data_IF_407105035900
#
_entry.id   IF_407105035900
#
_cell.length_a   1.000
_cell.length_b   1.000
_cell.length_c   1.000
_cell.angle_alpha   90.00
_cell.angle_beta   90.00
_cell.angle_gamma   90.00
#
_symmetry.space_group_name_H-M   'P 1'
#
loop_
_entity.id
_entity.type
_entity.pdbx_description
1 polymer ?
#
# COMPACT_ATOMS: atom_id res chain seq x y z
N UNK A 1 4.96 0.12 -15.33
CA UNK A 1 4.19 1.46 -15.94
C UNK A 1 5.62 2.12 -16.64
N UNK A 2 5.25 2.43 -17.98
CA UNK A 2 6.30 3.10 -19.40
C UNK A 2 5.84 4.33 -19.33
N UNK A 3 5.22 4.84 -18.77
CA UNK A 3 4.53 6.08 -19.49
C UNK A 3 4.52 7.53 -18.66
N UNK A 4 4.42 7.50 -17.69
CA UNK A 4 4.94 8.52 -16.41
C UNK A 4 6.27 8.81 -15.85
N UNK A 5 6.64 9.60 -16.68
CA UNK A 5 8.40 10.09 -15.84
C UNK A 5 7.45 10.68 -14.62
N UNK A 6 7.16 10.24 -13.43
CA UNK A 6 7.89 10.41 -12.12
C UNK A 6 9.66 10.64 -11.95
N UNK A 7 10.12 12.06 -11.63
CA UNK A 7 11.17 11.90 -11.60
C UNK A 7 11.39 11.82 -9.99
N UNK A 8 11.52 10.44 -9.81
CA UNK A 8 12.08 9.90 -8.68
C UNK A 8 13.42 10.09 -8.11
N UNK A 9 14.41 10.90 -8.96
CA UNK A 9 15.74 11.19 -8.02
C UNK A 9 15.01 12.14 -7.10
N UNK A 10 14.85 13.29 -7.31
CA UNK A 10 14.38 14.44 -6.14
C UNK A 10 13.57 13.68 -5.23
N UNK A 11 12.41 12.76 -5.32
CA UNK A 11 11.75 12.27 -3.98
C UNK A 11 12.91 11.23 -3.33
N UNK A 12 13.75 10.67 -4.08
CA UNK A 12 14.69 9.83 -2.90
C UNK A 12 15.69 10.76 -1.84
N UNK A 13 15.61 11.92 -2.50
CA UNK A 13 16.62 12.80 -1.32
C UNK A 13 15.50 12.83 0.17
N UNK A 14 14.26 12.52 0.12
CA UNK A 14 12.93 12.32 1.19
C UNK A 14 12.46 10.70 1.44
N UNK A 15 13.09 9.96 2.18
CA UNK A 15 12.98 8.46 2.12
C UNK A 15 11.58 8.42 2.86
N UNK A 16 10.92 9.06 3.36
CA UNK A 16 9.62 8.93 3.59
C UNK A 16 8.72 9.41 2.86
N UNK A 17 8.84 10.40 1.67
CA UNK A 17 7.95 10.98 0.68
C UNK A 17 8.18 9.94 -0.51
N UNK A 18 9.52 9.36 -0.75
CA UNK A 18 9.17 7.94 -1.37
C UNK A 18 8.60 6.88 -1.04
N UNK A 19 8.74 6.73 0.33
CA UNK A 19 8.11 5.34 1.01
C UNK A 19 6.52 5.51 0.67
N UNK A 20 5.85 6.46 0.84
CA UNK A 20 4.77 7.12 0.54
C UNK A 20 4.04 6.55 -0.65
N UNK A 21 5.11 7.15 -1.69
CA UNK A 21 4.84 7.36 -2.87
C UNK A 21 4.49 6.00 -3.66
N UNK A 22 6.06 5.22 -3.28
CA UNK A 22 5.95 3.91 -4.11
C UNK A 22 4.42 2.72 -2.99
N UNK A 23 4.28 2.90 -1.67
CA UNK A 23 3.54 2.33 -1.83
C UNK A 23 1.98 2.55 -2.33
N UNK A 24 1.60 3.93 -2.38
CA UNK A 24 0.40 4.27 -3.13
C UNK A 24 0.42 3.71 -4.31
N UNK A 25 2.01 3.36 -5.50
CA UNK A 25 1.68 3.19 -6.92
C UNK A 25 1.67 1.93 -6.64
N UNK A 26 2.18 1.22 -5.91
CA UNK A 26 1.89 -0.66 -5.74
C UNK A 26 0.54 -1.20 -5.25
N UNK A 27 -0.44 -0.46 -4.28
CA UNK A 27 -1.87 -0.68 -4.42
C UNK A 27 -2.47 0.24 -5.51
N UNK A 28 -2.28 1.01 -5.60
CA UNK A 28 -4.02 1.50 -6.61
C UNK A 28 -3.38 1.04 -8.10
N UNK A 29 -2.16 0.94 -8.38
CA UNK A 29 -1.99 0.36 -9.79
C UNK A 29 -1.26 -0.76 -9.71
N UNK A 30 -1.11 -1.68 -8.39
CA UNK A 30 -1.26 -2.81 -8.87
C UNK A 30 0.41 -3.63 -8.40
N UNK A 31 0.62 -4.38 -8.05
CA UNK A 31 2.12 -5.08 -7.67
C UNK A 31 3.22 -5.35 -8.49
N UNK A 32 2.64 -5.52 -9.53
CA UNK A 32 3.90 -6.27 -10.71
C UNK A 32 4.60 -6.95 -10.30
N UNK A 33 4.47 -7.97 -9.61
CA UNK A 33 5.26 -9.04 -8.94
C UNK A 33 6.23 -8.70 -7.95
N UNK A 34 5.97 -7.52 -7.34
CA UNK A 34 6.88 -6.73 -5.96
C UNK A 34 5.94 -7.43 -4.93
N UNK A 35 6.67 -7.40 -3.61
CA UNK A 35 5.95 -7.60 -2.24
C UNK A 35 5.31 -6.25 -1.42
N UNK A 36 4.35 -5.95 -1.38
CA UNK A 36 4.05 -4.42 -0.54
C UNK A 36 4.28 -5.16 1.17
N UNK A 37 5.36 -4.24 1.37
CA UNK A 37 5.85 -4.17 3.11
C UNK A 37 4.67 -3.88 3.94
N UNK A 38 3.69 -4.46 4.67
CA UNK A 38 2.97 -4.07 5.43
C UNK A 38 3.34 -3.35 6.87
N UNK A 39 4.45 -3.15 6.59
CA UNK A 39 5.10 -2.20 7.87
C UNK A 39 5.51 -1.12 7.62
N UNK A 40 5.41 -0.82 6.04
CA UNK A 40 5.87 0.64 5.67
C UNK A 40 4.20 1.08 5.36
N UNK A 41 3.56 0.38 4.72
CA UNK A 41 1.81 0.67 5.18
C UNK A 41 1.12 1.13 6.06
N UNK A 42 1.57 0.46 7.35
CA UNK A 42 0.95 0.64 8.87
C UNK A 42 2.05 1.79 9.28
N UNK A 43 3.05 2.00 8.79
CA UNK A 43 3.55 3.57 9.26
C UNK A 43 2.73 4.65 8.57
N UNK A 44 2.83 4.79 7.11
CA UNK A 44 2.38 5.69 6.36
C UNK A 44 0.76 6.06 6.35
N UNK A 45 0.09 4.31 7.65
CA UNK A 45 -1.56 4.56 6.75
C UNK A 45 -2.05 5.75 7.16
N UNK A 46 -1.93 6.54 7.71
CA UNK A 46 -3.01 8.20 7.62
C UNK A 46 -2.48 9.26 6.23
N UNK A 47 -1.24 8.59 6.08
CA UNK A 47 -0.81 9.55 4.47
C UNK A 47 -0.95 9.42 3.50
N UNK A 48 -1.43 8.11 3.29
CA UNK A 48 -1.53 7.61 2.20
C UNK A 48 -2.96 7.67 1.42
N UNK A 49 -2.48 8.05 0.03
CA UNK A 49 -3.70 7.97 -0.71
C UNK A 49 -4.15 7.01 -1.54
N UNK A 50 -5.11 6.24 -1.18
CA UNK A 50 -5.61 5.23 -1.61
C UNK A 50 -6.78 5.56 -2.37
N UNK A 51 -7.00 4.58 -3.39
CA UNK A 51 -7.88 4.23 -3.84
C UNK A 51 -9.58 3.56 -2.82
N UNK A 52 -10.81 4.11 -3.05
CA UNK A 52 -11.37 4.34 -1.86
C UNK A 52 -11.97 2.52 -1.50
N UNK A 53 -11.48 1.61 -2.85
CA UNK A 53 -12.22 0.21 -2.56
C UNK A 53 -11.16 -0.27 -2.51
N UNK A 54 -10.01 -0.54 -2.71
CA UNK A 54 -8.14 -0.76 -1.88
C UNK A 54 -7.91 -0.36 -0.87
N UNK A 55 -8.65 0.77 -0.16
CA UNK A 55 -8.32 1.21 0.92
C UNK A 55 -9.68 0.49 2.34
N UNK A 56 -10.18 0.38 1.43
CA UNK A 56 -11.77 -0.69 2.65
C UNK A 56 -10.50 -2.47 2.08
N UNK A 57 -10.21 -2.94 1.18
CA UNK A 57 -9.90 -3.97 1.46
C UNK A 57 -8.18 -4.25 1.89
N UNK A 58 -7.67 -3.16 2.12
CA UNK A 58 -6.45 -3.06 2.74
C UNK A 58 -6.67 -3.11 4.89
N UNK A 59 -8.21 -1.86 4.70
CA UNK A 59 -8.25 -2.46 6.04
C UNK A 59 -8.94 -3.51 6.91
N UNK A 60 -9.50 -4.24 6.22
CA UNK A 60 -9.70 -5.76 6.49
C UNK A 60 -8.60 -6.85 6.11
N UNK A 61 -7.82 -6.32 6.13
CA UNK A 61 -6.69 -7.54 5.74
C UNK A 61 -5.77 -6.84 6.76
N UNK A 62 -5.67 -5.59 6.84
CA UNK A 62 -4.84 -5.15 8.24
C UNK A 62 -5.44 -5.08 9.29
N UNK A 63 -6.60 -4.68 9.79
CA UNK A 63 -7.03 -5.50 10.83
C UNK A 63 -8.26 -6.45 10.59
N UNK A 64 -8.20 -7.31 10.63
CA UNK A 64 -9.40 -8.35 10.51
C UNK A 64 -10.22 -8.21 12.18
N UNK A 65 -11.49 -8.32 12.73
CA UNK A 65 -11.86 -8.63 13.47
C UNK A 65 -12.04 -10.41 13.63
N UNK A 66 -12.36 -10.43 15.23
CA UNK A 66 -12.67 -11.94 15.08
C UNK A 66 -13.23 -12.41 14.48
N UNK A 67 -14.45 -12.35 14.08
CA UNK A 67 -15.11 -12.92 12.67
C UNK A 67 -14.58 -13.24 11.67
N UNK A 68 -14.28 -12.20 11.54
CA UNK A 68 -13.10 -12.21 9.62
C UNK A 68 -11.56 -12.50 9.53
N UNK A 69 -10.91 -12.47 10.94
CA UNK A 69 -9.73 -13.70 11.12
C UNK A 69 -10.25 -15.47 10.93
N UNK A 70 -11.90 -15.80 11.47
CA UNK A 70 -12.53 -16.88 11.61
C UNK A 70 -12.57 -17.38 10.03
N UNK A 71 -12.77 -16.45 9.13
CA UNK A 71 -13.23 -16.55 7.87
C UNK A 71 -11.55 -17.25 7.15
N UNK A 72 -10.63 -16.32 7.26
CA UNK A 72 -9.20 -16.49 6.81
C UNK A 72 -8.80 -17.47 6.70
N UNK A 73 -8.79 -18.21 8.27
CA UNK A 73 -8.24 -19.43 8.66
C UNK A 73 -9.08 -20.81 8.45
N UNK A 74 -10.33 -20.48 7.53
CA UNK A 74 -10.92 -22.24 7.00
C UNK A 74 -9.85 -22.40 6.01
N UNK A 75 -8.44 -22.12 6.18
CA UNK A 75 -7.86 -23.03 4.49
C UNK A 75 -6.97 -23.45 4.87
#
# INVERSE_FOLDING_TARGET
MKNWSTDTTELKKDKAAYAIWRCEQLINYGLDGEKLDQKLVLKYWDRLQLDPEDKKFLTFLLWPSEKQQSLLNRR
#
